data_IF_550818861999
#
_entry.id   IF_550818861999
#
_cell.length_a   1.000
_cell.length_b   1.000
_cell.length_c   1.000
_cell.angle_alpha   90.00
_cell.angle_beta   90.00
_cell.angle_gamma   90.00
#
_symmetry.space_group_name_H-M   'P 1'
#
loop_
_entity.id
_entity.type
_entity.pdbx_description
1 polymer ?
#
# COMPACT_ATOMS: atom_id res chain seq x y z
N UNK A 1 -14.63 -6.77 -17.01
CA UNK A 1 -14.22 -6.86 -15.90
C UNK A 1 -14.09 -8.64 -14.85
N UNK A 2 -14.70 -9.39 -14.85
CA UNK A 2 -14.31 -10.60 -14.16
C UNK A 2 -13.22 -11.25 -15.12
N UNK A 3 -13.74 -11.39 -16.47
CA UNK A 3 -12.91 -12.25 -17.88
C UNK A 3 -11.73 -11.55 -17.47
N UNK A 4 -11.12 -10.24 -17.38
CA UNK A 4 -10.32 -8.74 -17.83
C UNK A 4 -9.41 -9.34 -16.40
N UNK A 5 -10.11 -10.01 -15.07
CA UNK A 5 -9.15 -10.10 -14.37
C UNK A 5 -9.04 -11.72 -14.45
N UNK A 6 -9.02 -12.33 -14.71
CA UNK A 6 -9.13 -13.85 -14.92
C UNK A 6 -9.86 -14.53 -14.21
N UNK A 7 -10.97 -14.11 -13.81
CA UNK A 7 -12.20 -14.92 -12.48
C UNK A 7 -12.16 -13.89 -11.14
N UNK A 8 -13.07 -14.21 -10.58
CA UNK A 8 -13.56 -13.09 -9.25
C UNK A 8 -12.38 -13.27 -8.29
N UNK A 9 -11.48 -14.65 -8.16
CA UNK A 9 -10.71 -14.13 -7.36
C UNK A 9 -10.00 -13.12 -7.54
N UNK A 10 -9.20 -12.75 -8.43
CA UNK A 10 -8.28 -11.77 -8.61
C UNK A 10 -8.96 -10.44 -8.32
N UNK A 11 -10.32 -10.25 -9.08
CA UNK A 11 -10.82 -9.34 -9.07
C UNK A 11 -10.81 -8.51 -7.22
N UNK A 12 -11.20 -9.59 -6.41
CA UNK A 12 -11.70 -9.66 -5.67
C UNK A 12 -10.49 -8.98 -4.69
N UNK A 13 -8.89 -9.46 -5.51
CA UNK A 13 -7.45 -9.14 -4.52
C UNK A 13 -7.42 -7.91 -5.24
N UNK A 14 -7.57 -7.39 -6.24
CA UNK A 14 -7.54 -6.13 -6.28
C UNK A 14 -8.25 -5.24 -5.95
N UNK A 15 -9.48 -5.67 -5.83
CA UNK A 15 -10.52 -4.41 -4.96
C UNK A 15 -9.76 -4.36 -3.56
N UNK A 16 -9.30 -5.26 -2.61
CA UNK A 16 -8.95 -5.54 -1.48
C UNK A 16 -7.81 -4.75 -0.82
N UNK A 17 -6.54 -4.71 -2.65
CA UNK A 17 -5.57 -3.81 -2.92
C UNK A 17 -6.22 -2.13 -2.90
N UNK A 18 -6.72 -1.96 -3.25
CA UNK A 18 -7.14 -0.31 -3.89
C UNK A 18 -8.16 -0.13 -2.05
N UNK A 19 -9.20 -0.94 -1.54
CA UNK A 19 -9.42 -0.42 -0.38
C UNK A 19 -8.60 -0.22 0.49
N UNK A 20 -7.29 -1.26 0.46
CA UNK A 20 -6.35 -0.68 1.61
C UNK A 20 -5.56 0.63 1.38
N UNK A 21 -4.80 1.56 0.00
CA UNK A 21 -5.00 2.33 -0.21
C UNK A 21 -5.66 3.56 -0.18
N UNK A 22 -7.04 3.08 -0.12
CA UNK A 22 -7.77 4.84 -0.01
C UNK A 22 -8.11 4.55 1.88
N UNK A 23 -8.18 3.65 2.34
CA UNK A 23 -7.58 3.45 4.10
C UNK A 23 -6.59 4.65 4.24
N UNK A 24 -5.46 3.92 3.67
CA UNK A 24 -4.45 4.63 4.29
C UNK A 24 -4.14 6.12 3.26
N UNK A 25 -4.57 6.47 1.94
CA UNK A 25 -5.01 8.09 1.82
C UNK A 25 -5.46 8.68 2.13
N UNK A 26 -6.85 7.95 3.30
CA UNK A 26 -7.39 9.12 4.03
C UNK A 26 -7.26 9.01 5.92
N UNK A 27 -6.71 8.06 5.33
CA UNK A 27 -5.69 8.54 7.29
C UNK A 27 -4.51 9.43 7.55
N UNK A 28 -3.74 9.74 6.05
CA UNK A 28 -2.57 10.04 6.34
C UNK A 28 -3.09 11.58 5.72
N UNK A 29 -4.26 11.72 5.32
CA UNK A 29 -4.52 13.15 4.52
C UNK A 29 -5.52 13.79 5.74
N UNK A 30 -6.70 13.27 5.61
CA UNK A 30 -7.65 13.56 6.01
C UNK A 30 -7.72 13.36 7.85
N UNK A 31 -7.25 12.06 8.19
CA UNK A 31 -7.33 11.62 9.89
C UNK A 31 -5.72 11.61 10.35
N UNK A 32 -4.65 12.85 9.88
CA UNK A 32 -3.64 12.71 10.24
C UNK A 32 -2.98 12.60 11.42
N UNK A 33 -3.80 13.46 12.39
CA UNK A 33 -3.79 13.23 13.85
C UNK A 33 -4.02 12.06 14.42
N UNK A 34 -4.61 11.23 14.06
CA UNK A 34 -5.47 9.26 14.45
C UNK A 34 -3.91 8.56 13.93
N UNK A 35 -3.59 9.07 12.72
CA UNK A 35 -2.52 8.30 11.97
C UNK A 35 -1.41 8.25 12.88
N UNK A 36 -0.69 9.69 13.46
CA UNK A 36 0.62 10.35 14.06
C UNK A 36 0.49 9.27 15.11
N UNK A 37 -0.56 9.30 15.89
CA UNK A 37 -1.18 9.00 17.46
C UNK A 37 -0.62 7.60 17.47
N UNK A 38 -1.10 6.95 16.87
CA UNK A 38 -1.16 5.04 16.20
C UNK A 38 0.20 4.92 15.98
N UNK A 39 1.10 5.45 15.32
CA UNK A 39 2.85 5.42 14.60
C UNK A 39 3.31 6.30 15.77
N UNK A 40 3.11 6.38 17.22
CA UNK A 40 3.64 7.55 18.05
C UNK A 40 5.05 8.27 17.03
N UNK A 41 4.20 9.06 15.60
CA UNK A 41 5.19 10.14 15.03
C UNK A 41 4.93 11.23 16.03
N UNK A 42 5.77 11.88 16.12
CA UNK A 42 5.93 13.38 16.91
C UNK A 42 4.82 14.40 16.00
N UNK A 43 4.29 15.26 16.52
CA UNK A 43 3.23 16.05 15.75
C UNK A 43 3.84 17.09 14.57
N UNK A 44 5.52 17.23 14.68
CA UNK A 44 6.14 18.10 13.82
C UNK A 44 6.07 17.32 12.46
N UNK A 45 6.14 15.93 12.70
CA UNK A 45 6.09 14.43 11.33
C UNK A 45 4.62 14.94 10.69
N UNK A 46 3.60 15.63 10.93
CA UNK A 46 2.11 15.82 10.01
C UNK A 46 2.64 16.19 8.86
N UNK A 47 3.52 17.26 8.36
CA UNK A 47 3.57 17.39 7.21
C UNK A 47 4.31 16.49 5.95
N UNK A 48 5.39 15.65 6.75
CA UNK A 48 5.80 14.46 6.05
C UNK A 48 4.38 13.40 5.93
N UNK A 49 3.79 13.53 6.79
CA UNK A 49 2.67 12.34 6.83
C UNK A 49 1.39 12.34 5.66
N UNK A 50 1.41 13.95 5.67
CA UNK A 50 0.83 14.20 4.19
C UNK A 50 1.11 14.25 3.04
N UNK A 51 2.67 14.88 3.31
CA UNK A 51 3.40 14.52 1.63
C UNK A 51 3.21 12.78 1.80
N UNK A 52 3.48 11.82 2.05
CA UNK A 52 3.22 10.54 2.02
C UNK A 52 1.86 10.37 1.24
N UNK A 53 1.16 10.81 1.83
CA UNK A 53 -0.81 10.68 1.83
C UNK A 53 -1.03 11.03 0.25
N UNK A 54 0.04 12.26 -0.39
CA UNK A 54 0.00 12.58 -1.58
C UNK A 54 0.09 11.61 -2.87
N UNK A 55 1.02 10.68 -2.53
CA UNK A 55 1.30 9.37 -3.34
C UNK A 55 0.56 8.17 -3.32
N UNK A 56 0.11 8.28 -2.40
CA UNK A 56 -0.58 6.94 -1.95
C UNK A 56 -2.10 7.15 -2.61
N UNK A 57 -2.90 8.46 -2.16
CA UNK A 57 -3.61 8.94 -2.88
C UNK A 57 -3.43 9.20 -4.69
N UNK A 58 -2.54 9.63 -4.99
CA UNK A 58 -2.21 9.24 -6.53
C UNK A 58 -2.06 7.71 -7.02
N UNK A 59 -2.02 7.23 -6.22
CA UNK A 59 -1.72 5.40 -6.30
C UNK A 59 -3.04 4.55 -6.34
N UNK A 60 -3.72 4.81 -5.34
CA UNK A 60 -5.51 5.29 -5.29
C UNK A 60 -6.01 5.46 -6.77
N UNK A 61 -6.28 6.65 -7.01
CA UNK A 61 -6.60 6.88 -8.26
C UNK A 61 -6.23 6.57 -9.23
N UNK A 62 -4.65 6.26 -9.85
CA UNK A 62 -4.28 5.42 -11.23
C UNK A 62 -5.12 3.84 -11.20
N UNK A 63 -5.48 3.44 -9.97
CA UNK A 63 -5.65 1.83 -9.31
C UNK A 63 -7.11 2.25 -9.65
N UNK A 64 -7.96 3.24 -9.28
CA UNK A 64 -9.62 3.11 -9.83
C UNK A 64 -10.00 3.57 -10.95
N UNK A 65 -8.87 4.14 -11.64
CA UNK A 65 -8.72 4.44 -13.23
C UNK A 65 -8.37 3.08 -14.30
N UNK A 66 -7.59 2.30 -13.94
CA UNK A 66 -7.02 1.12 -14.25
C UNK A 66 -8.14 0.46 -14.17
N UNK A 67 -9.08 0.30 -12.90
CA UNK A 67 -10.47 -0.55 -12.77
C UNK A 67 -11.52 -0.43 -13.60
N UNK A 68 -11.79 0.93 -14.08
CA UNK A 68 -12.46 1.16 -15.50
C UNK A 68 -11.58 1.23 -16.78
N UNK A 69 -10.70 1.27 -17.15
CA UNK A 69 -10.49 0.93 -18.32
C UNK A 69 -9.78 -0.38 -18.62
N UNK A 70 -9.43 -1.09 -17.95
CA UNK A 70 -8.99 -2.61 -18.27
C UNK A 70 -7.45 -2.84 -17.54
N UNK A 71 -7.06 -3.83 -16.98
CA UNK A 71 -5.79 -4.46 -16.82
C UNK A 71 -4.42 -4.52 -17.83
N UNK A 72 -5.05 -4.44 -19.02
CA UNK A 72 -4.43 -4.91 -20.31
C UNK A 72 -3.36 -4.11 -20.26
N UNK A 73 -1.83 -4.20 -20.57
CA UNK A 73 -0.85 -3.14 -20.41
C UNK A 73 -0.28 -2.57 -19.49
N UNK A 74 -1.03 -2.47 -18.44
CA UNK A 74 -0.20 -1.64 -17.41
C UNK A 74 0.20 -2.54 -16.24
N UNK A 75 1.09 -3.50 -16.80
CA UNK A 75 2.17 -3.92 -16.31
C UNK A 75 2.77 -3.31 -14.69
N UNK A 76 3.35 -2.07 -15.73
CA UNK A 76 4.33 -0.80 -14.65
C UNK A 76 3.89 -0.19 -13.64
N UNK A 77 2.28 -0.72 -13.29
CA UNK A 77 1.49 0.18 -12.55
C UNK A 77 1.49 -1.11 -11.08
N UNK A 78 1.25 -2.53 -12.15
CA UNK A 78 1.53 -3.48 -10.90
C UNK A 78 2.98 -4.24 -10.14
N UNK A 79 3.82 -3.81 -11.04
CA UNK A 79 5.05 -4.15 -10.62
C UNK A 79 5.33 -2.94 -9.65
N UNK A 80 4.71 -1.96 -9.69
CA UNK A 80 5.40 -0.59 -9.13
C UNK A 80 4.92 -1.00 -7.79
N UNK A 81 3.82 -1.46 -7.70
CA UNK A 81 2.65 -1.87 -6.14
C UNK A 81 3.38 -3.00 -5.37
N UNK A 82 3.83 -4.10 -6.22
CA UNK A 82 4.75 -4.85 -5.61
C UNK A 82 5.76 -4.47 -5.01
N UNK A 83 6.59 -3.79 -5.65
CA UNK A 83 8.17 -3.28 -5.84
C UNK A 83 7.52 -2.24 -4.27
N UNK A 84 6.91 -1.51 -4.31
CA UNK A 84 6.62 -0.35 -2.98
C UNK A 84 6.18 -1.07 -2.24
N UNK A 85 5.52 -2.45 -1.64
CA UNK A 85 5.18 -3.11 -0.46
C UNK A 85 6.33 -3.67 -0.30
N UNK A 86 7.15 -4.10 -1.59
CA UNK A 86 8.66 -5.26 -0.61
C UNK A 86 9.11 -4.27 0.30
N UNK A 87 9.51 -2.71 -0.45
CA UNK A 87 10.75 -1.89 0.10
C UNK A 87 10.18 -1.95 1.58
N UNK A 88 8.78 -1.09 1.09
CA UNK A 88 8.03 -0.77 2.66
C UNK A 88 7.92 -1.86 3.88
N UNK A 89 7.56 -3.32 3.33
CA UNK A 89 8.08 -4.37 4.40
C UNK A 89 9.44 -3.95 5.04
N UNK A 90 10.82 -4.39 4.12
CA UNK A 90 11.82 -4.38 4.23
C UNK A 90 12.10 -3.20 5.32
N UNK A 91 12.24 -2.33 4.66
CA UNK A 91 12.46 -1.13 5.71
C UNK A 91 11.88 -0.96 6.64
N UNK A 92 10.60 -1.02 6.87
CA UNK A 92 10.23 -0.61 7.94
C UNK A 92 10.16 -1.93 9.32
N UNK A 93 10.12 -3.32 8.81
CA UNK A 93 10.76 -4.06 9.46
C UNK A 93 12.20 -3.90 10.15
N UNK A 94 13.03 -3.61 9.97
CA UNK A 94 14.46 -3.18 10.27
C UNK A 94 14.10 -1.67 10.95
N UNK A 95 12.90 -0.42 10.93
CA UNK A 95 13.03 0.54 11.49
C UNK A 95 12.13 -0.31 13.06
N UNK A 96 11.42 -0.61 12.90
CA UNK A 96 10.89 -1.16 13.79
C UNK A 96 11.28 -2.80 14.99
N UNK A 97 12.17 -3.53 14.56
CA UNK A 97 12.82 -4.51 15.02
C UNK A 97 14.07 -4.51 15.27
N UNK A 98 14.80 -3.56 14.45
CA UNK A 98 16.34 -3.61 14.70
C UNK A 98 17.28 -2.41 14.33
N UNK A 99 16.36 -1.41 14.34
CA UNK A 99 16.68 0.16 14.31
C UNK A 99 16.57 0.73 15.73
N UNK A 100 17.26 2.22 15.75
CA UNK A 100 17.27 3.10 17.30
C UNK A 100 15.51 3.36 16.83
N UNK A 101 15.51 4.09 16.02
CA UNK A 101 14.16 4.34 15.34
C UNK A 101 13.05 3.75 16.06
N UNK A 102 13.20 2.46 16.59
CA UNK A 102 12.21 1.53 17.14
C UNK A 102 11.08 1.88 18.41
N UNK A 103 11.44 2.95 18.94
CA UNK A 103 10.27 3.86 19.99
C UNK A 103 10.46 5.37 20.21
N UNK A 104 9.39 5.68 20.34
CA UNK A 104 9.16 6.77 20.19
C UNK A 104 8.80 7.14 21.93
N UNK A 105 9.12 8.10 22.51
CA UNK A 105 8.98 8.51 24.21
C UNK A 105 8.88 7.28 25.01
N UNK A 106 9.77 6.48 24.79
CA UNK A 106 9.41 4.81 25.24
C UNK A 106 7.97 3.52 24.93
N UNK A 107 7.74 4.24 23.99
CA UNK A 107 6.22 3.33 23.37
C UNK A 107 6.72 2.95 22.21
N UNK A 108 6.97 1.46 21.81
CA UNK A 108 7.49 0.42 20.51
C UNK A 108 6.40 1.11 19.24
N UNK A 109 7.24 1.26 18.24
CA UNK A 109 6.33 1.92 17.25
C UNK A 109 5.16 0.74 16.54
N UNK A 110 3.88 0.73 16.46
CA UNK A 110 3.11 -0.72 15.98
C UNK A 110 3.89 -1.52 14.68
N UNK A 111 3.55 -2.93 14.66
CA UNK A 111 3.41 -3.49 14.32
C UNK A 111 3.25 -3.88 12.45
N UNK A 112 2.01 -3.09 12.64
CA UNK A 112 1.30 -2.55 11.57
C UNK A 112 2.02 -2.40 10.51
N UNK A 113 3.46 -1.05 10.70
CA UNK A 113 4.34 -0.45 9.63
C UNK A 113 5.14 -1.48 9.20
N UNK A 114 5.18 -2.83 9.23
CA UNK A 114 5.32 -3.95 8.89
C UNK A 114 4.47 -4.97 8.29
N UNK A 115 3.45 -5.15 8.90
CA UNK A 115 2.70 -6.01 8.74
C UNK A 115 1.77 -6.00 7.56
N UNK A 116 1.50 -4.48 7.62
CA UNK A 116 0.44 -4.43 6.57
C UNK A 116 1.22 -4.17 5.30
N UNK A 117 2.61 -3.63 4.52
CA UNK A 117 3.12 -4.21 3.85
C UNK A 117 3.62 -5.46 3.14
N UNK A 118 3.58 -6.33 3.83
CA UNK A 118 4.10 -8.14 3.55
C UNK A 118 2.18 -8.35 3.34
N UNK A 119 1.13 -7.83 3.77
CA UNK A 119 0.21 -8.31 3.14
C UNK A 119 -0.04 -8.00 2.23
N UNK A 120 0.17 -6.60 1.95
CA UNK A 120 0.13 -6.06 0.14
C UNK A 120 0.84 -6.84 -0.31
N UNK A 121 2.15 -6.88 -0.51
CA UNK A 121 3.21 -8.14 -1.25
C UNK A 121 3.00 -8.97 -1.67
N UNK A 122 2.09 -9.88 -0.49
CA UNK A 122 1.80 -11.36 -0.62
C UNK A 122 1.22 -11.13 -1.82
N UNK A 123 -0.08 -10.07 -1.68
CA UNK A 123 -1.25 -9.71 -2.48
C UNK A 123 -1.33 -9.31 -3.94
N UNK A 124 0.00 -8.55 -4.26
CA UNK A 124 0.64 -8.26 -5.36
C UNK A 124 0.98 -9.50 -6.10
N UNK A 125 1.92 -10.42 -5.37
CA UNK A 125 2.62 -11.41 -5.98
C UNK A 125 1.41 -12.41 -6.33
N UNK A 126 0.45 -12.77 -5.54
CA UNK A 126 -0.75 -13.49 -6.03
C UNK A 126 -1.33 -13.34 -7.40
N UNK A 127 -1.47 -11.51 -7.37
CA UNK A 127 -2.47 -10.56 -8.45
C UNK A 127 -1.98 -10.88 -9.56
N UNK A 128 -0.75 -10.55 -9.63
CA UNK A 128 -0.08 -10.78 -10.90
C UNK A 128 0.41 -11.76 -10.90
N UNK A 129 0.43 -12.88 -10.95
CA UNK A 129 0.66 -14.33 -11.30
C UNK A 129 -0.53 -14.85 -12.10
N UNK A 130 -1.86 -14.25 -11.12
CA UNK A 130 -3.04 -14.86 -11.47
C UNK A 130 -3.52 -13.84 -12.74
N UNK A 131 -2.71 -12.51 -13.57
CA UNK A 131 -2.99 -11.74 -14.34
C UNK A 131 -2.10 -11.47 -15.60
N UNK A 132 -0.90 -12.42 -15.29
CA UNK A 132 0.25 -11.92 -16.11
C UNK A 132 0.06 -11.53 -17.45
N UNK A 133 -0.68 -13.14 -18.21
CA UNK A 133 -0.95 -13.09 -19.24
C UNK A 133 -1.60 -11.74 -20.28
N UNK A 134 -2.50 -11.23 -19.29
CA UNK A 134 -3.09 -10.00 -19.88
C UNK A 134 -2.25 -8.35 -19.43
N UNK A 135 -1.14 -8.28 -18.14
CA UNK A 135 -0.95 -7.30 -17.72
C UNK A 135 0.54 -7.05 -18.43
N UNK A 136 0.91 -8.30 -19.10
CA UNK A 136 2.15 -8.20 -20.13
C UNK A 136 1.85 -7.82 -21.45
N UNK A 137 0.87 -7.72 -21.51
CA UNK A 137 0.63 -7.77 -23.51
C UNK A 137 0.70 -6.33 -24.24
#
# INVERSE_FOLDING_TARGET
>A
MIEEFNGVFFLIIYIILFIGFIYYAFQTLFATAKFIEKYSIDQSGAFMVRFVGTFISAFALIQLYIFFDGIEGHWAFFLFGLLQSVIAFVSNLITVEFSDYKTNKGEKITKEGYIAPLVFTILWVILIYGVQEKIYV
#
